data_IF_598097104466
#
_entry.id   IF_598097104466
#
_cell.length_a   1.000
_cell.length_b   1.000
_cell.length_c   1.000
_cell.angle_alpha   90.00
_cell.angle_beta   90.00
_cell.angle_gamma   90.00
#
_symmetry.space_group_name_H-M   'P 1'
#
loop_
_entity.id
_entity.type
_entity.pdbx_description
1 polymer ?
#
# COMPACT_ATOMS: atom_id res chain seq x y z
N UNK A 1 -4.05 24.28 -19.51
CA UNK A 1 -3.61 23.59 -18.64
C UNK A 1 -3.65 21.78 -18.97
N UNK A 2 -2.31 21.62 -18.38
CA UNK A 2 -1.91 20.01 -18.95
C UNK A 2 -2.54 18.52 -18.05
N UNK A 3 -2.58 17.51 -18.35
CA UNK A 3 -3.20 16.86 -16.90
C UNK A 3 -2.05 16.29 -16.54
N UNK A 4 -0.42 16.53 -16.56
CA UNK A 4 0.26 16.44 -15.62
C UNK A 4 0.27 18.22 -14.59
N UNK A 5 0.29 18.80 -15.24
CA UNK A 5 -0.11 19.93 -13.99
C UNK A 5 -1.30 20.13 -13.68
N UNK A 6 -2.72 19.49 -14.25
CA UNK A 6 -3.93 19.36 -13.16
C UNK A 6 -3.74 18.06 -11.94
N UNK A 7 -3.44 17.33 -12.08
CA UNK A 7 -2.46 16.18 -11.22
C UNK A 7 -1.77 16.63 -9.85
N UNK A 8 -0.60 17.51 -10.69
CA UNK A 8 0.39 18.09 -9.19
C UNK A 8 0.01 19.43 -8.82
N UNK A 9 -0.95 20.21 -9.31
CA UNK A 9 -1.11 21.57 -8.61
C UNK A 9 -2.44 21.75 -8.24
N UNK A 10 -3.48 21.01 -8.79
CA UNK A 10 -4.78 21.32 -8.39
C UNK A 10 -5.69 19.68 -7.94
N UNK A 11 -5.07 18.93 -7.81
CA UNK A 11 -5.97 17.63 -7.60
C UNK A 11 -4.91 16.47 -7.08
N UNK A 12 -4.62 16.06 -5.72
CA UNK A 12 -3.51 15.46 -5.26
C UNK A 12 -4.16 13.86 -5.47
N UNK A 13 -3.55 13.10 -6.19
CA UNK A 13 -3.83 11.78 -6.10
C UNK A 13 -3.94 10.92 -5.16
N UNK A 14 -3.43 11.74 -4.15
CA UNK A 14 -2.54 10.76 -2.85
C UNK A 14 -3.86 10.92 -2.13
N UNK A 15 -4.41 12.16 -2.22
CA UNK A 15 -5.48 12.28 -1.32
C UNK A 15 -6.88 11.59 -1.58
N UNK A 16 -7.01 12.06 -3.14
CA UNK A 16 -8.11 11.10 -3.51
C UNK A 16 -7.92 9.34 -3.23
N UNK A 17 -6.89 8.98 -3.47
CA UNK A 17 -6.74 7.26 -3.08
C UNK A 17 -7.11 7.25 -1.68
N UNK A 18 -6.43 8.15 -0.61
CA UNK A 18 -6.70 7.93 0.56
C UNK A 18 -8.36 7.87 1.28
N UNK A 19 -8.84 9.33 0.37
CA UNK A 19 -10.38 9.35 0.60
C UNK A 19 -10.97 8.25 -0.30
N UNK A 20 -10.91 7.29 -0.96
CA UNK A 20 -11.69 6.48 -1.81
C UNK A 20 -11.26 5.35 -1.07
N UNK A 21 -10.52 5.38 -0.41
CA UNK A 21 -9.93 4.24 0.91
C UNK A 21 -10.67 3.94 2.06
N UNK A 22 -10.87 5.57 2.59
CA UNK A 22 -11.36 5.65 3.66
C UNK A 22 -12.82 4.79 4.13
N UNK A 23 -13.77 5.16 2.65
CA UNK A 23 -14.72 4.56 2.90
C UNK A 23 -15.16 2.84 2.48
N UNK A 24 -13.82 2.55 2.70
CA UNK A 24 -13.60 0.74 2.54
C UNK A 24 -13.53 0.51 3.83
N UNK A 25 -14.20 -0.44 4.26
CA UNK A 25 -14.02 -1.14 5.67
C UNK A 25 -12.98 -2.30 5.44
N UNK A 26 -12.09 -1.68 6.75
CA UNK A 26 -10.75 -3.09 6.57
C UNK A 26 -11.41 -4.66 6.60
N UNK A 27 -12.73 -4.60 6.66
CA UNK A 27 -13.35 -6.46 7.04
C UNK A 27 -13.53 -6.41 4.93
N UNK A 28 -13.95 -5.51 4.50
CA UNK A 28 -13.91 -5.54 3.33
C UNK A 28 -12.64 -6.13 2.71
N UNK A 29 -11.64 -5.52 2.98
CA UNK A 29 -10.06 -5.14 2.22
C UNK A 29 -9.87 -6.92 2.51
N UNK A 30 -9.73 -7.47 4.07
CA UNK A 30 -9.70 -8.54 4.06
C UNK A 30 -10.37 -9.66 3.13
N UNK A 31 -11.86 -9.21 3.84
CA UNK A 31 -12.35 -10.78 2.91
C UNK A 31 -11.92 -11.06 1.83
N UNK A 32 -11.29 -9.80 0.84
CA UNK A 32 -11.42 -9.52 -0.43
C UNK A 32 -9.92 -10.13 -0.94
N UNK A 33 -8.67 -9.86 -0.33
CA UNK A 33 -7.87 -10.68 0.01
C UNK A 33 -7.85 -12.51 0.44
N UNK A 34 -8.90 -12.60 1.06
CA UNK A 34 -8.87 -14.25 1.42
C UNK A 34 -9.35 -14.87 0.41
N UNK A 35 -10.15 -14.31 -0.42
CA UNK A 35 -11.05 -15.00 -2.04
C UNK A 35 -9.89 -14.89 -2.58
N UNK A 36 -9.05 -13.63 -2.91
CA UNK A 36 -8.38 -14.18 -3.95
C UNK A 36 -6.70 -14.95 -3.39
N UNK A 37 -6.41 -14.97 -2.18
CA UNK A 37 -5.16 -15.93 -1.55
C UNK A 37 -5.42 -16.46 -0.64
N UNK A 38 -6.36 -17.87 -0.90
CA UNK A 38 -6.77 -18.60 0.39
C UNK A 38 -5.35 -19.21 1.39
N UNK A 39 -4.63 -19.23 0.70
CA UNK A 39 -3.50 -20.00 1.34
C UNK A 39 -2.78 -18.90 2.41
N UNK A 40 -3.24 -17.60 2.27
CA UNK A 40 -2.76 -16.40 3.50
C UNK A 40 -3.58 -16.92 4.60
N UNK A 41 -4.60 -17.58 4.30
CA UNK A 41 -6.15 -17.53 5.49
C UNK A 41 -5.85 -19.16 6.08
N UNK A 42 -4.95 -19.76 5.69
CA UNK A 42 -4.83 -21.15 6.01
C UNK A 42 -4.03 -21.23 7.21
N UNK A 43 -2.77 -20.18 7.27
CA UNK A 43 -1.73 -20.26 8.30
C UNK A 43 -0.70 -20.81 7.49
N UNK A 44 -0.58 -21.47 6.47
CA UNK A 44 0.52 -22.43 5.91
C UNK A 44 1.03 -21.91 4.55
N UNK A 45 1.84 -20.51 4.95
CA UNK A 45 2.90 -20.13 3.97
C UNK A 45 2.43 -18.61 3.21
N UNK A 46 1.87 -17.44 3.87
CA UNK A 46 2.89 -16.08 3.34
C UNK A 46 4.45 -17.30 4.35
N UNK A 47 5.09 -16.89 3.05
CA UNK A 47 6.84 -17.32 3.58
C UNK A 47 6.98 -15.96 4.29
N UNK A 48 7.69 -16.29 5.40
CA UNK A 48 7.99 -14.96 6.20
C UNK A 48 9.61 -14.94 6.03
N UNK A 49 9.98 -15.35 4.67
CA UNK A 49 11.22 -15.21 3.79
C UNK A 49 11.41 -13.94 3.60
N UNK A 50 10.28 -13.19 2.85
CA UNK A 50 10.67 -11.63 2.32
C UNK A 50 10.22 -10.64 2.78
N UNK A 51 9.69 -10.63 4.00
CA UNK A 51 9.30 -9.41 4.86
C UNK A 51 10.60 -8.10 4.39
N UNK A 52 12.08 -8.57 4.85
CA UNK A 52 12.89 -7.80 4.76
C UNK A 52 13.22 -7.25 3.32
N UNK A 53 13.02 -8.08 2.36
CA UNK A 53 13.10 -7.64 1.22
C UNK A 53 11.85 -6.32 0.46
N UNK A 54 10.96 -7.15 0.75
CA UNK A 54 9.50 -6.31 0.62
C UNK A 54 9.95 -4.93 1.39
N UNK A 55 10.30 -4.93 2.07
CA UNK A 55 10.17 -3.68 2.82
C UNK A 55 11.09 -2.48 2.20
N UNK A 56 12.82 -2.76 2.15
CA UNK A 56 13.73 -2.56 0.76
C UNK A 56 13.13 -2.30 -0.37
N UNK A 57 12.26 -2.84 -1.03
CA UNK A 57 11.73 -2.56 -2.05
C UNK A 57 10.67 -1.02 -2.25
N UNK A 58 10.07 -1.04 -1.09
CA UNK A 58 8.89 -0.11 -1.03
C UNK A 58 9.63 1.41 -0.36
N UNK A 59 10.40 0.73 0.09
CA UNK A 59 11.54 2.13 0.42
C UNK A 59 11.70 2.89 -0.26
N UNK A 60 12.35 2.11 -1.58
CA UNK A 60 13.08 2.27 -2.34
C UNK A 60 12.38 3.17 -3.48
N UNK A 61 11.00 2.13 -3.89
CA UNK A 61 9.98 2.98 -4.90
C UNK A 61 9.77 4.07 -3.73
N UNK A 62 9.01 4.34 -2.88
CA UNK A 62 8.60 5.70 -1.95
C UNK A 62 9.83 6.62 -1.87
N UNK A 63 11.07 6.23 -2.31
CA UNK A 63 12.50 7.41 -2.83
C UNK A 63 12.70 7.89 -4.24
N UNK A 64 11.70 7.08 -4.75
CA UNK A 64 11.88 7.12 -6.70
C UNK A 64 10.88 8.10 -6.35
N UNK A 65 9.67 7.72 -5.80
CA UNK A 65 8.64 8.50 -6.26
C UNK A 65 8.52 9.95 -5.39
N UNK A 66 9.85 10.16 -4.56
CA UNK A 66 9.73 11.56 -3.31
C UNK A 66 8.67 11.11 -2.29
N UNK A 67 8.37 10.27 -2.22
CA UNK A 67 7.46 9.90 -1.08
C UNK A 67 8.20 10.10 0.17
N UNK A 68 7.38 10.64 1.57
CA UNK A 68 8.26 10.71 2.49
C UNK A 68 7.37 9.69 3.79
N UNK A 69 8.12 8.05 3.66
CA UNK A 69 7.90 6.86 3.76
C UNK A 69 9.12 6.40 4.80
N UNK A 70 8.85 5.99 6.14
CA UNK A 70 10.00 5.34 6.71
C UNK A 70 9.60 4.08 6.88
N UNK A 71 10.57 3.25 7.56
CA UNK A 71 10.46 2.08 7.96
C UNK A 71 9.69 1.36 9.12
N UNK A 72 9.19 2.23 9.75
CA UNK A 72 7.98 2.70 11.10
C UNK A 72 7.12 2.45 9.98
N UNK A 73 6.51 3.28 9.33
CA UNK A 73 5.53 3.57 8.49
C UNK A 73 4.79 2.20 7.74
N UNK A 74 5.64 1.00 7.39
CA UNK A 74 5.70 0.26 6.46
C UNK A 74 5.23 -1.15 7.21
N UNK A 75 6.55 -0.77 8.82
CA UNK A 75 6.30 -2.23 9.78
C UNK A 75 4.49 -1.91 10.17
N UNK A 76 4.20 -0.54 10.46
CA UNK A 76 2.68 -0.82 10.69
C UNK A 76 1.90 -1.40 9.63
N UNK A 77 2.39 -1.33 8.93
CA UNK A 77 1.40 -1.88 7.53
C UNK A 77 1.49 -3.49 7.04
N UNK A 78 2.81 -3.71 7.20
CA UNK A 78 2.62 -5.55 7.49
C UNK A 78 2.81 -6.13 8.56
N UNK A 79 2.75 -5.29 9.49
CA UNK A 79 2.66 -6.41 11.01
C UNK A 79 1.16 -6.20 11.27
#
# INVERSE_FOLDING_TARGET
>A
MTLKKFWKEKFDILEAIRKAWSEVPQRQLISAWWKLCPSVVQGNGCDQGDTPEIMDEILTTARDLELEVNEDDIEELIM
#
